data_IF_454613499650
#
_entry.id   IF_454613499650
#
_cell.length_a   1.000
_cell.length_b   1.000
_cell.length_c   1.000
_cell.angle_alpha   90.00
_cell.angle_beta   90.00
_cell.angle_gamma   90.00
#
_symmetry.space_group_name_H-M   'P 1'
#
loop_
_entity.id
_entity.type
_entity.pdbx_description
1 polymer ?
#
# COMPACT_ATOMS: atom_id res chain seq x y z
N UNK A 1 6.22 -6.66 -11.45
CA UNK A 1 5.44 -6.79 -9.65
C UNK A 1 6.09 -8.21 -9.01
N UNK A 2 6.46 -7.90 -7.92
CA UNK A 2 7.03 -8.88 -6.37
C UNK A 2 6.42 -8.60 -5.78
N UNK A 3 5.32 -10.00 -5.18
CA UNK A 3 5.02 -9.31 -3.85
C UNK A 3 5.40 -10.14 -2.57
N UNK A 4 6.00 -9.30 -1.68
CA UNK A 4 6.53 -10.19 -0.50
C UNK A 4 5.88 -10.00 0.95
N UNK A 5 4.98 -9.43 0.66
CA UNK A 5 3.78 -9.55 1.69
C UNK A 5 2.93 -10.81 2.10
N UNK A 6 2.83 -11.70 1.25
CA UNK A 6 2.07 -12.75 0.92
C UNK A 6 3.20 -13.90 1.15
N UNK A 7 4.20 -13.85 0.63
CA UNK A 7 5.33 -14.57 1.13
C UNK A 7 6.56 -13.96 1.19
N UNK A 8 7.48 -13.81 2.29
CA UNK A 8 9.00 -13.05 2.76
C UNK A 8 9.65 -13.30 1.23
N UNK A 9 10.32 -12.50 0.55
CA UNK A 9 11.41 -12.77 -0.67
C UNK A 9 12.64 -12.33 0.33
N UNK A 10 13.78 -12.97 0.30
CA UNK A 10 14.90 -12.81 1.19
C UNK A 10 15.54 -11.57 0.19
N UNK A 11 16.55 -10.84 0.92
CA UNK A 11 16.96 -9.88 0.10
C UNK A 11 17.96 -10.19 -1.07
N UNK A 12 18.56 -11.46 -0.70
CA UNK A 12 19.46 -11.97 -2.31
C UNK A 12 18.85 -12.64 -2.92
N UNK A 13 17.40 -12.87 -2.94
CA UNK A 13 16.52 -13.29 -3.93
C UNK A 13 16.20 -12.22 -4.84
N UNK A 14 15.58 -11.03 -3.97
CA UNK A 14 15.23 -10.04 -4.59
C UNK A 14 16.25 -9.43 -5.73
N UNK A 15 17.71 -9.01 -5.33
CA UNK A 15 18.55 -8.69 -5.90
C UNK A 15 19.14 -9.72 -7.20
N UNK A 16 19.32 -11.07 -7.05
CA UNK A 16 19.62 -11.82 -8.13
C UNK A 16 18.00 -11.37 -8.89
N UNK A 17 16.75 -11.13 -8.90
CA UNK A 17 15.60 -10.91 -9.54
C UNK A 17 15.84 -9.65 -10.62
N UNK A 18 16.68 -8.56 -9.68
CA UNK A 18 17.11 -7.26 -10.35
C UNK A 18 18.10 -7.42 -11.33
N UNK A 19 19.19 -7.96 -11.26
CA UNK A 19 20.18 -8.50 -11.95
C UNK A 19 19.94 -8.78 -13.29
N UNK A 20 18.60 -9.59 -13.36
CA UNK A 20 17.89 -11.04 -13.80
C UNK A 20 17.28 -10.17 -14.99
N UNK A 21 16.40 -8.72 -14.65
CA UNK A 21 15.51 -8.12 -15.34
C UNK A 21 16.16 -7.60 -16.39
N UNK A 22 17.02 -7.07 -16.71
CA UNK A 22 17.86 -6.15 -17.88
C UNK A 22 17.80 -7.27 -18.98
N UNK A 23 18.15 -8.73 -18.74
CA UNK A 23 18.25 -9.52 -19.67
C UNK A 23 17.03 -10.05 -20.47
N UNK A 24 16.27 -9.41 -20.03
CA UNK A 24 14.59 -9.20 -20.81
C UNK A 24 14.33 -8.18 -20.55
N UNK A 25 15.26 -7.09 -20.71
CA UNK A 25 14.87 -5.57 -20.84
C UNK A 25 14.17 -4.96 -19.99
N UNK A 26 13.70 -5.10 -18.92
CA UNK A 26 12.72 -4.95 -17.67
C UNK A 26 13.60 -3.34 -17.07
N UNK A 27 12.88 -3.15 -17.00
CA UNK A 27 13.44 -1.67 -16.33
C UNK A 27 12.63 -1.21 -15.10
N UNK A 28 11.61 -1.87 -14.74
CA UNK A 28 10.98 -1.47 -13.47
C UNK A 28 10.59 -2.29 -12.59
N UNK A 29 10.88 -2.61 -11.10
CA UNK A 29 10.63 -3.37 -10.25
C UNK A 29 9.39 -2.88 -9.43
N UNK A 30 8.30 -3.28 -9.84
CA UNK A 30 7.20 -2.97 -8.79
C UNK A 30 7.21 -3.88 -7.82
N UNK A 31 7.37 -3.46 -6.60
CA UNK A 31 7.79 -4.32 -5.14
C UNK A 31 6.27 -3.65 -4.03
N UNK A 32 5.43 -4.79 -4.10
CA UNK A 32 4.29 -5.29 -3.29
C UNK A 32 4.67 -5.26 -1.81
N UNK A 33 5.14 -4.13 -1.05
CA UNK A 33 5.92 -4.63 0.30
C UNK A 33 5.02 -4.99 1.23
N UNK A 34 3.78 -4.65 1.63
CA UNK A 34 3.28 -4.57 2.72
C UNK A 34 1.46 -5.62 2.28
N UNK A 35 0.90 -6.12 3.09
CA UNK A 35 -0.63 -6.35 2.86
C UNK A 35 -1.15 -6.93 4.01
N UNK A 36 -2.08 -7.88 3.59
CA UNK A 36 -2.97 -8.35 4.95
C UNK A 36 -2.12 -9.63 5.76
N UNK A 37 -1.61 -10.36 5.21
CA UNK A 37 -0.22 -11.00 5.50
C UNK A 37 0.70 -10.58 6.58
N UNK A 38 1.30 -9.73 6.15
CA UNK A 38 2.78 -9.36 6.71
C UNK A 38 2.71 -7.77 6.27
N UNK A 39 3.81 -7.57 7.46
CA UNK A 39 3.97 -6.07 7.38
C UNK A 39 6.19 -6.30 7.15
N UNK A 40 6.79 -6.72 6.69
CA UNK A 40 7.92 -7.28 6.45
C UNK A 40 9.21 -6.08 6.57
N UNK A 41 8.68 -4.42 5.94
CA UNK A 41 9.39 -3.55 5.84
C UNK A 41 9.74 -3.03 7.64
N UNK A 42 11.49 -2.83 7.86
CA UNK A 42 11.30 -1.86 9.29
C UNK A 42 11.18 -0.25 9.28
N UNK A 43 10.59 0.12 9.67
CA UNK A 43 10.25 1.37 9.76
C UNK A 43 10.56 2.28 11.58
N UNK A 44 11.29 3.40 11.16
CA UNK A 44 12.01 4.16 11.82
C UNK A 44 10.81 4.79 13.07
N UNK A 45 9.33 5.20 12.29
CA UNK A 45 8.30 6.14 13.21
C UNK A 45 7.44 4.99 13.53
N UNK A 46 7.34 3.39 12.99
CA UNK A 46 6.69 2.95 13.39
C UNK A 46 7.22 1.05 13.53
N UNK A 47 8.16 1.11 14.52
CA UNK A 47 8.90 -0.25 14.84
C UNK A 47 7.73 -1.29 14.66
N UNK A 48 6.80 -1.19 15.92
CA UNK A 48 5.85 -2.57 16.02
C UNK A 48 5.32 -3.02 14.90
N UNK A 49 5.08 -2.00 13.78
CA UNK A 49 4.31 -2.75 13.05
C UNK A 49 4.94 -4.06 12.23
N UNK A 50 6.20 -3.58 12.20
CA UNK A 50 7.41 -5.10 11.63
C UNK A 50 7.09 -5.77 12.86
N UNK A 51 7.39 -5.61 14.02
CA UNK A 51 7.88 -6.83 15.00
C UNK A 51 6.45 -7.30 15.25
N UNK A 52 5.54 -6.80 15.22
CA UNK A 52 4.08 -7.57 15.37
C UNK A 52 3.86 -8.38 14.22
N UNK A 53 3.83 -8.30 12.92
CA UNK A 53 3.58 -8.81 11.60
C UNK A 53 4.50 -9.12 10.57
N UNK A 54 5.45 -9.19 10.85
CA UNK A 54 6.37 -9.84 9.82
C UNK A 54 6.13 -11.25 10.48
N UNK A 55 6.93 -12.35 9.42
CA UNK A 55 6.83 -13.88 9.59
C UNK A 55 7.40 -14.41 10.49
N UNK A 56 8.73 -13.81 10.33
CA UNK A 56 9.72 -14.45 11.71
C UNK A 56 10.97 -13.52 11.70
N UNK A 57 11.72 -14.16 12.56
CA UNK A 57 12.59 -12.82 13.67
C UNK A 57 14.28 -12.16 11.89
N UNK A 58 14.20 -13.22 11.10
CA UNK A 58 14.89 -13.04 10.28
C UNK A 58 13.88 -12.40 8.66
N UNK A 59 12.67 -12.40 8.82
CA UNK A 59 12.45 -12.05 7.57
C UNK A 59 11.93 -10.62 7.76
N UNK A 60 12.65 -9.74 7.90
CA UNK A 60 12.41 -8.41 7.95
C UNK A 60 13.24 -7.52 6.65
N UNK A 61 12.73 -6.29 6.22
CA UNK A 61 13.18 -5.52 5.49
C UNK A 61 13.72 -4.14 5.92
N UNK A 62 15.07 -4.44 6.60
CA UNK A 62 15.84 -3.14 7.31
C UNK A 62 15.89 -1.77 5.86
N UNK A 63 16.37 -0.94 6.41
CA UNK A 63 16.59 0.43 5.63
C UNK A 63 18.08 0.42 4.97
N UNK A 64 18.81 0.13 5.07
CA UNK A 64 19.84 -0.80 4.55
C UNK A 64 19.82 -1.62 3.65
N UNK A 65 19.18 -2.62 3.89
CA UNK A 65 18.86 -3.59 2.42
C UNK A 65 17.88 -2.85 1.70
N UNK A 66 17.13 -2.03 2.05
CA UNK A 66 16.16 -1.23 0.96
C UNK A 66 17.40 -0.43 0.20
N UNK A 67 18.18 0.43 0.87
CA UNK A 67 18.96 1.00 0.35
C UNK A 67 20.03 0.57 -0.76
N UNK A 68 20.55 -0.82 -0.08
CA UNK A 68 21.46 -1.94 -0.75
C UNK A 68 21.17 -2.52 -2.39
N UNK A 69 19.56 -2.54 -1.92
CA UNK A 69 18.80 -3.48 -3.27
C UNK A 69 18.49 -2.15 -4.08
N UNK A 70 18.52 -0.40 -3.77
CA UNK A 70 17.72 0.27 -4.63
C UNK A 70 19.45 1.06 -5.41
N UNK A 71 20.33 0.56 -5.04
CA UNK A 71 22.05 0.63 -5.57
C UNK A 71 21.76 -0.04 -6.51
N UNK A 72 21.92 -1.73 -6.46
CA UNK A 72 22.01 -2.99 -6.97
C UNK A 72 21.07 -2.23 -8.23
N UNK A 73 19.62 -1.98 -8.03
CA UNK A 73 18.94 -0.91 -9.05
C UNK A 73 19.32 -0.27 -10.46
N UNK A 74 20.16 0.35 -9.57
CA UNK A 74 20.11 1.88 -10.27
C UNK A 74 21.54 1.28 -11.03
N UNK A 75 22.40 0.15 -10.64
CA UNK A 75 23.48 -0.47 -11.18
C UNK A 75 23.31 -0.98 -12.71
N UNK A 76 22.01 -1.93 -12.33
CA UNK A 76 21.52 -2.37 -13.32
C UNK A 76 20.31 -1.49 -14.79
N UNK A 77 20.03 -0.55 -14.19
CA UNK A 77 19.28 0.56 -15.19
C UNK A 77 17.76 0.29 -14.65
N UNK A 78 17.44 0.01 -13.68
CA UNK A 78 16.52 -0.64 -12.81
C UNK A 78 15.91 0.04 -11.91
N UNK A 79 14.60 0.58 -11.85
CA UNK A 79 13.92 1.55 -11.04
C UNK A 79 13.07 0.74 -9.89
N UNK A 80 13.16 1.10 -8.73
CA UNK A 80 12.46 0.45 -7.60
C UNK A 80 11.31 1.36 -7.42
N UNK A 81 9.49 0.92 -7.97
CA UNK A 81 8.45 1.45 -7.06
C UNK A 81 8.01 0.64 -6.12
N UNK A 82 8.29 1.47 -4.94
CA UNK A 82 7.28 0.83 -3.35
C UNK A 82 6.02 0.82 -3.67
N UNK A 83 5.05 -0.43 -3.08
CA UNK A 83 3.98 -0.06 -2.81
C UNK A 83 3.85 -0.41 -1.38
N UNK A 84 2.34 0.73 -1.10
CA UNK A 84 1.97 0.39 0.45
C UNK A 84 0.46 0.32 -0.31
N UNK A 85 -0.50 -0.25 -0.03
CA UNK A 85 -1.53 -0.55 -0.50
C UNK A 85 -2.68 -0.44 0.73
N UNK A 86 -3.64 0.25 0.57
CA UNK A 86 -4.52 1.37 1.32
C UNK A 86 -5.87 1.46 0.40
N UNK A 87 -6.49 1.68 1.23
CA UNK A 87 -7.18 1.14 2.72
C UNK A 87 -7.17 0.11 2.69
N UNK A 88 -8.02 -0.96 1.93
CA UNK A 88 -7.87 -2.58 1.98
C UNK A 88 -6.43 -3.04 2.14
N UNK A 89 -6.49 -4.24 1.91
CA UNK A 89 -4.98 -5.12 2.18
C UNK A 89 -3.97 -4.83 3.68
N UNK A 90 -4.62 -4.15 4.80
CA UNK A 90 -3.73 -3.94 5.81
C UNK A 90 -4.06 -4.48 7.16
N UNK A 91 -4.93 -5.98 7.10
CA UNK A 91 -4.80 -6.74 8.63
C UNK A 91 -3.36 -6.35 9.60
N UNK A 92 -2.18 -6.96 8.12
CA UNK A 92 -1.04 -6.49 9.48
C UNK A 92 -0.55 -5.84 9.99
N UNK A 93 -1.68 -4.07 9.24
CA UNK A 93 -1.17 -3.08 10.28
C UNK A 93 -1.76 -3.14 11.52
N UNK A 94 -2.85 -3.58 11.58
CA UNK A 94 -3.38 -3.70 13.02
C UNK A 94 -3.45 -4.86 14.02
N UNK A 95 -2.09 -5.71 13.47
CA UNK A 95 -1.82 -6.83 14.75
C UNK A 95 -0.84 -6.29 16.05
N UNK A 96 -0.12 -5.14 15.55
CA UNK A 96 0.36 -4.54 17.19
C UNK A 96 -0.38 -4.26 18.04
N UNK A 97 -0.70 -4.77 19.46
CA UNK A 97 -1.31 -4.30 20.33
C UNK A 97 -1.61 -3.54 20.68
N UNK A 98 -1.09 -1.89 20.33
CA UNK A 98 -1.72 -0.41 20.27
C UNK A 98 -2.80 -0.71 19.44
N UNK A 99 -2.65 -0.73 18.22
CA UNK A 99 -2.98 -0.65 17.00
C UNK A 99 -4.44 -1.61 16.98
N UNK A 100 -4.23 -2.71 17.44
CA UNK A 100 -5.24 -3.71 17.66
C UNK A 100 -6.47 -3.37 19.06
N UNK A 101 -5.61 -2.64 20.19
CA UNK A 101 -6.81 -1.93 21.04
C UNK A 101 -7.40 -0.83 20.37
N UNK A 102 -6.95 -0.09 19.52
CA UNK A 102 -7.57 1.04 18.22
C UNK A 102 -8.58 0.33 17.82
N UNK A 103 -8.52 -0.76 17.44
CA UNK A 103 -9.42 -1.40 16.56
C UNK A 103 -9.55 -1.03 15.14
N UNK A 104 -8.27 -0.50 14.49
CA UNK A 104 -8.09 0.10 13.58
C UNK A 104 -8.40 -0.30 11.67
N UNK A 105 -8.36 -2.06 12.19
CA UNK A 105 -8.37 -3.04 10.77
C UNK A 105 -10.27 -3.11 11.02
N UNK A 106 -10.74 -3.77 9.92
CA UNK A 106 -12.37 -4.37 10.12
C UNK A 106 -11.60 -5.48 9.57
N UNK A 107 -12.44 -6.27 10.34
CA UNK A 107 -11.69 -7.64 9.46
C UNK A 107 -13.45 -7.80 8.08
N UNK A 108 -13.31 -8.04 7.02
CA UNK A 108 -13.85 -7.87 6.23
C UNK A 108 -14.48 -9.47 5.97
N UNK A 109 -15.75 -9.76 5.60
CA UNK A 109 -16.39 -10.99 5.36
C UNK A 109 -16.28 -11.15 3.81
N UNK A 110 -14.96 -12.48 3.36
CA UNK A 110 -15.62 -12.69 1.96
C UNK A 110 -14.09 -13.03 1.74
N UNK A 111 -13.79 -13.87 0.87
CA UNK A 111 -12.45 -14.23 0.11
C UNK A 111 -12.07 -15.55 0.14
N UNK A 112 -10.45 -16.15 0.56
CA UNK A 112 -9.76 -17.43 1.02
C UNK A 112 -9.23 -17.25 2.23
N UNK A 113 -8.88 -16.11 2.89
CA UNK A 113 -8.76 -15.39 3.89
C UNK A 113 -9.37 -14.33 5.06
N UNK A 114 -9.11 -13.90 5.84
CA UNK A 114 -9.52 -12.71 6.66
C UNK A 114 -8.44 -10.91 5.83
N UNK A 115 -9.48 -10.93 4.82
CA UNK A 115 -9.31 -9.80 4.39
C UNK A 115 -9.63 -8.38 5.59
N UNK A 116 -8.67 -7.36 5.57
CA UNK A 116 -8.61 -6.25 6.16
C UNK A 116 -8.77 -5.22 5.73
N UNK A 117 -9.51 -4.02 6.15
CA UNK A 117 -9.42 -2.76 5.51
C UNK A 117 -9.47 -2.01 6.76
N UNK A 118 -9.11 -0.41 6.23
CA UNK A 118 -8.51 0.42 7.77
C UNK A 118 -10.52 1.17 7.76
N UNK A 119 -10.57 1.04 9.09
CA UNK A 119 -11.89 2.12 9.31
C UNK A 119 -11.59 3.54 9.51
N UNK A 120 -12.02 3.63 8.37
CA UNK A 120 -11.60 5.07 7.73
C UNK A 120 -13.00 6.28 8.92
N UNK A 121 -13.22 5.59 9.71
CA UNK A 121 -13.61 6.82 10.35
C UNK A 121 -12.97 7.50 11.65
N UNK A 122 -11.55 6.52 11.74
CA UNK A 122 -10.84 6.96 13.04
C UNK A 122 -9.66 7.81 12.57
N UNK A 123 -9.15 8.52 13.32
CA UNK A 123 -8.60 9.55 12.96
C UNK A 123 -7.45 9.70 12.65
N UNK A 124 -6.56 8.59 14.12
CA UNK A 124 -5.07 7.43 14.43
C UNK A 124 -5.09 6.77 12.72
N UNK A 125 -5.82 6.19 12.47
CA UNK A 125 -5.82 5.44 10.74
C UNK A 125 -4.95 6.67 10.11
N UNK A 126 -4.92 7.92 9.75
CA UNK A 126 -4.88 8.68 8.55
C UNK A 126 -3.40 9.07 9.05
N UNK A 127 -3.01 8.96 10.37
CA UNK A 127 -2.14 9.69 11.17
C UNK A 127 -0.87 8.41 10.63
N UNK A 128 -1.39 6.95 11.56
CA UNK A 128 -0.07 6.04 10.99
C UNK A 128 -0.26 6.07 9.72
N UNK A 129 -1.03 6.25 8.44
CA UNK A 129 -0.89 5.94 6.99
C UNK A 129 0.10 6.84 6.48
N UNK A 130 -0.14 8.67 7.26
CA UNK A 130 0.68 9.55 6.28
C UNK A 130 2.25 9.42 6.81
N UNK A 131 2.08 8.77 8.11
CA UNK A 131 3.49 8.70 8.86
C UNK A 131 4.45 7.23 8.03
N UNK A 132 3.85 6.33 8.01
CA UNK A 132 4.53 5.41 6.85
C UNK A 132 4.05 5.94 5.27
N UNK A 133 3.78 6.28 4.86
CA UNK A 133 3.63 6.82 3.45
C UNK A 133 5.09 7.72 3.23
N UNK A 134 4.73 9.02 4.64
CA UNK A 134 6.10 9.82 4.39
C UNK A 134 7.79 8.77 4.78
N UNK A 135 8.20 7.77 5.54
CA UNK A 135 8.93 7.24 5.44
C UNK A 135 9.46 6.34 4.66
N UNK A 136 8.50 5.61 3.69
CA UNK A 136 8.20 4.99 2.53
C UNK A 136 9.18 5.98 1.54
N UNK A 137 8.34 7.20 1.44
CA UNK A 137 8.60 7.70 0.32
C UNK A 137 10.20 8.48 0.35
N UNK A 138 10.73 8.72 1.80
CA UNK A 138 12.04 9.54 1.97
C UNK A 138 12.55 8.10 1.48
N UNK A 139 12.60 6.78 1.70
CA UNK A 139 13.23 5.67 1.55
C UNK A 139 13.65 5.08 -0.08
N UNK A 140 12.70 5.43 -0.67
CA UNK A 140 12.40 5.72 -2.26
C UNK A 140 12.52 6.97 -2.74
N UNK A 141 13.35 7.92 -2.52
CA UNK A 141 12.92 9.04 -2.86
C UNK A 141 13.16 9.54 -4.37
N UNK A 142 14.20 8.86 -4.59
CA UNK A 142 15.19 8.82 -6.13
C UNK A 142 14.16 8.05 -7.32
N UNK A 143 13.35 7.44 -6.55
CA UNK A 143 11.78 6.76 -8.02
C UNK A 143 11.19 8.00 -7.96
N UNK A 144 10.84 8.06 -8.77
CA UNK A 144 9.83 9.38 -9.40
C UNK A 144 7.95 8.80 -9.42
N UNK A 145 7.82 7.83 -8.44
CA UNK A 145 6.75 7.32 -8.86
C UNK A 145 6.61 6.20 -7.19
N UNK A 146 5.52 6.40 -6.69
CA UNK A 146 5.30 5.48 -5.16
C UNK A 146 3.65 5.03 -5.94
N UNK A 147 3.43 3.86 -5.26
CA UNK A 147 2.36 3.11 -5.45
C UNK A 147 1.80 2.92 -4.24
N UNK A 148 0.15 3.52 -4.18
CA UNK A 148 -0.44 3.99 -3.38
C UNK A 148 -1.77 2.59 -3.03
N UNK A 149 -2.02 1.81 -3.91
CA UNK A 149 -2.63 0.64 -3.68
C UNK A 149 -4.24 1.12 -4.42
N UNK A 150 -4.98 0.47 -3.34
CA UNK A 150 -6.55 0.62 -3.44
C UNK A 150 -7.09 -0.05 -4.13
N UNK A 151 -6.60 -1.36 -4.56
CA UNK A 151 -7.35 -2.19 -4.79
C UNK A 151 -8.42 -2.71 -3.86
N UNK A 152 -9.57 -3.91 -4.62
CA UNK A 152 -10.18 -4.30 -3.75
C UNK A 152 -10.99 -4.28 -2.67
N UNK A 153 -11.17 -2.52 -2.27
CA UNK A 153 -11.80 -2.10 -1.31
C UNK A 153 -13.73 -2.67 -1.73
N UNK A 154 -14.38 -3.19 -0.26
CA UNK A 154 -15.30 -3.67 -0.09
C UNK A 154 -16.18 -2.82 0.65
N UNK A 155 -17.13 -2.03 -0.23
CA UNK A 155 -18.46 -1.60 0.35
C UNK A 155 -18.76 -2.34 1.40
N UNK A 156 -19.46 -4.02 1.47
CA UNK A 156 -19.59 -4.36 2.69
C UNK A 156 -19.24 -4.85 3.94
N UNK A 157 -17.58 -4.34 4.10
CA UNK A 157 -16.94 -4.04 4.83
C UNK A 157 -17.01 -3.17 5.28
N UNK A 158 -16.75 -1.67 5.03
CA UNK A 158 -17.07 -0.56 5.82
C UNK A 158 -18.93 -0.51 6.34
N UNK A 159 -19.36 -0.83 5.66
CA UNK A 159 -21.03 -1.05 6.35
C UNK A 159 -21.26 -2.26 7.72
N UNK A 160 -19.93 -2.54 7.81
CA UNK A 160 -19.60 -3.26 9.10
C UNK A 160 -19.68 -2.69 10.33
N UNK A 161 -19.35 -0.74 10.08
CA UNK A 161 -19.23 -0.07 10.96
C UNK A 161 -19.95 1.22 10.85
N UNK A 162 -20.29 1.45 11.95
CA UNK A 162 -21.60 2.52 11.78
C UNK A 162 -20.93 3.59 11.51
N UNK A 163 -20.04 3.53 12.19
CA UNK A 163 -19.10 5.09 12.38
C UNK A 163 -18.58 5.40 11.66
N UNK A 164 -18.15 4.39 10.27
CA UNK A 164 -17.77 5.22 9.01
C UNK A 164 -19.40 5.66 8.17
N UNK A 165 -20.51 5.47 7.99
CA UNK A 165 -21.34 5.97 7.82
C UNK A 165 -21.15 7.35 8.14
N UNK A 166 -21.47 7.50 9.56
CA UNK A 166 -21.68 8.88 10.68
C UNK A 166 -20.60 9.71 10.05
N UNK A 167 -19.00 9.31 9.99
CA UNK A 167 -17.94 10.05 9.43
C UNK A 167 -18.36 10.52 7.47
N UNK A 168 -19.29 10.06 7.10
CA UNK A 168 -18.98 10.15 5.82
C UNK A 168 -20.33 11.56 5.88
N UNK A 169 -21.41 11.11 6.50
CA UNK A 169 -21.89 12.06 7.10
C UNK A 169 -21.58 13.77 7.34
N UNK A 170 -20.96 13.35 8.46
CA UNK A 170 -20.11 14.80 8.82
C UNK A 170 -19.47 15.29 7.79
N UNK A 171 -18.66 14.40 7.30
CA UNK A 171 -17.85 15.19 5.93
C UNK A 171 -18.16 15.19 4.72
N UNK A 172 -19.80 15.32 4.37
CA UNK A 172 -20.55 14.92 2.98
C UNK A 172 -20.12 14.27 2.13
N UNK A 173 -20.12 13.20 2.00
CA UNK A 173 -19.26 12.19 1.46
C UNK A 173 -20.67 11.48 1.38
N UNK A 174 -20.94 11.25 0.06
CA UNK A 174 -21.91 10.44 -0.10
C UNK A 174 -22.11 8.84 -0.85
N UNK A 175 -20.80 8.44 -1.56
CA UNK A 175 -20.85 7.14 -1.79
C UNK A 175 -19.33 6.86 -0.95
N UNK A 176 -19.54 5.30 -1.20
CA UNK A 176 -18.13 4.82 -0.75
C UNK A 176 -16.54 5.23 -1.62
N UNK A 177 -16.96 5.42 -3.08
CA UNK A 177 -16.41 6.13 -4.22
C UNK A 177 -15.51 6.79 -3.43
N UNK A 178 -16.43 8.04 -3.26
CA UNK A 178 -15.77 9.44 -2.75
C UNK A 178 -15.08 9.09 -1.53
N UNK A 179 -15.40 8.38 -0.76
CA UNK A 179 -14.92 7.74 0.77
C UNK A 179 -13.05 7.46 0.32
N UNK A 180 -13.05 6.43 -0.57
CA UNK A 180 -12.15 6.23 -1.33
C UNK A 180 -11.00 7.27 -1.74
N UNK A 181 -12.17 8.28 -2.85
CA UNK A 181 -10.96 9.29 -3.12
C UNK A 181 -10.60 10.52 -1.96
N UNK A 182 -11.72 10.68 -1.00
CA UNK A 182 -11.27 11.32 0.45
C UNK A 182 -9.82 10.86 0.99
N UNK A 183 -9.68 9.45 1.04
CA UNK A 183 -8.62 8.60 1.35
C UNK A 183 -7.17 8.97 0.49
N UNK A 184 -7.29 8.68 -0.70
CA UNK A 184 -6.16 8.90 -1.79
C UNK A 184 -5.68 10.57 -1.35
N UNK A 185 -6.38 11.46 -1.28
CA UNK A 185 -6.24 12.73 -1.14
C UNK A 185 -5.64 12.81 -0.20
N UNK A 186 -6.30 12.37 0.89
CA UNK A 186 -5.36 12.60 2.39
C UNK A 186 -3.61 11.91 2.84
N UNK A 187 -3.85 10.42 1.70
CA UNK A 187 -2.43 10.46 1.84
C UNK A 187 -1.24 11.37 0.90
N UNK A 188 -2.31 11.80 -0.64
CA UNK A 188 -1.01 12.54 -1.41
C UNK A 188 -0.57 13.50 -0.41
N UNK A 189 -1.58 14.35 0.93
CA UNK A 189 -0.60 15.77 1.38
C UNK A 189 0.48 15.54 2.29
N UNK A 190 0.80 13.95 2.10
CA UNK A 190 2.42 13.98 2.85
C UNK A 190 3.43 13.86 1.77
N UNK A 191 3.48 13.50 0.46
CA UNK A 191 3.82 13.95 -0.33
C UNK A 191 4.56 14.79 -1.38
N UNK A 192 5.99 14.83 -1.54
CA UNK A 192 6.84 16.08 -2.28
C UNK A 192 5.13 16.25 -3.96
N UNK A 193 4.90 17.63 -4.07
CA UNK A 193 4.24 18.35 -5.52
C UNK A 193 4.80 17.34 -6.60
N UNK A 194 6.16 17.38 -6.85
CA UNK A 194 6.18 16.35 -8.18
C UNK A 194 6.23 14.99 -8.16
N UNK A 195 6.03 14.18 -6.87
CA UNK A 195 5.80 13.15 -6.54
C UNK A 195 4.59 12.23 -7.72
N UNK A 196 5.04 11.30 -8.35
CA UNK A 196 4.21 10.83 -9.20
C UNK A 196 3.31 9.95 -8.42
N UNK A 197 1.99 9.61 -8.35
CA UNK A 197 1.45 8.93 -7.27
C UNK A 197 0.65 8.07 -8.42
N UNK A 198 0.81 6.54 -8.06
CA UNK A 198 0.04 5.43 -9.09
C UNK A 198 -1.25 4.46 -7.91
N UNK A 199 -2.41 4.23 -8.75
CA UNK A 199 -3.53 3.47 -7.74
C UNK A 199 -3.90 2.42 -8.89
N UNK A 200 -3.95 1.54 -8.02
CA UNK A 200 -4.85 0.27 -9.11
C UNK A 200 -5.85 0.54 -9.70
N UNK A 201 -6.19 0.19 -10.78
CA UNK A 201 -8.02 0.46 -11.41
C UNK A 201 -8.99 -0.64 -11.56
N UNK A 202 -9.63 -0.90 -11.83
CA UNK A 202 -10.46 -1.73 -12.09
C UNK A 202 -11.95 -1.42 -12.31
N UNK A 203 -13.06 -2.55 -13.58
CA UNK A 203 -14.35 -1.74 -13.95
C UNK A 203 -15.05 -1.93 -12.89
N UNK A 204 -14.93 -3.22 -11.29
CA UNK A 204 -15.86 -2.82 -10.51
C UNK A 204 -15.28 -1.51 -9.65
N UNK A 205 -14.19 -0.70 -9.49
CA UNK A 205 -14.33 0.33 -8.30
C UNK A 205 -14.80 1.56 -8.99
N UNK A 206 -16.18 2.19 -8.38
CA UNK A 206 -16.86 3.27 -8.63
C UNK A 206 -15.91 4.35 -8.19
N UNK A 207 -14.70 4.43 -8.07
CA UNK A 207 -13.90 5.56 -7.65
C UNK A 207 -13.18 6.67 -8.87
N UNK A 208 -12.95 7.80 -9.05
CA UNK A 208 -13.22 8.91 -9.70
C UNK A 208 -11.40 8.68 -10.02
N UNK A 209 -10.85 9.68 -10.83
CA UNK A 209 -9.40 9.61 -10.92
C UNK A 209 -8.72 11.25 -11.02
N UNK A 210 -7.50 11.33 -10.28
CA UNK A 210 -7.04 13.05 -10.71
C UNK A 210 -6.53 13.11 -12.08
N UNK A 211 -6.33 14.01 -12.63
CA UNK A 211 -5.31 14.24 -13.86
C UNK A 211 -4.36 13.71 -13.60
N UNK A 212 -3.53 14.12 -12.80
CA UNK A 212 -2.04 14.07 -11.77
C UNK A 212 -1.74 12.18 -11.29
N UNK A 213 -2.72 11.21 -11.54
CA UNK A 213 -2.67 10.16 -10.87
C UNK A 213 -2.11 9.16 -12.32
N UNK A 214 -1.53 8.33 -11.94
CA UNK A 214 -1.16 7.44 -12.77
C UNK A 214 -1.86 6.24 -12.51
N UNK A 215 -2.70 5.75 -13.17
CA UNK A 215 -3.61 4.38 -13.19
C UNK A 215 -3.27 3.17 -13.49
N UNK A 216 -3.15 1.98 -12.82
CA UNK A 216 -2.52 0.72 -12.76
C UNK A 216 -3.57 -0.35 -13.58
N UNK A 217 -3.84 -0.28 -14.10
CA UNK A 217 -5.26 -1.53 -14.77
C UNK A 217 -4.85 -2.42 -15.02
N UNK A 218 -6.12 -3.42 -14.00
CA UNK A 218 -5.67 -4.72 -13.39
C UNK A 218 -7.39 -5.25 -13.64
N UNK A 219 -7.59 -6.76 -13.30
CA UNK A 219 -8.63 -7.65 -13.59
C UNK A 219 -9.24 -7.18 -14.87
N UNK A 220 -10.41 -7.89 -15.39
CA UNK A 220 -11.29 -7.51 -16.26
C UNK A 220 -11.54 -6.27 -16.64
N UNK A 221 -11.18 -5.61 -17.99
CA UNK A 221 -11.70 -4.39 -18.43
C UNK A 221 -12.61 -4.68 -19.46
N UNK A 222 -13.29 -3.45 -19.52
CA UNK A 222 -14.33 -3.40 -20.63
C UNK A 222 -14.19 -2.08 -21.20
N UNK A 223 -13.77 -1.03 -21.14
CA UNK A 223 -13.66 -0.06 -21.41
C UNK A 223 -12.01 0.92 -21.04
N UNK A 224 -11.20 -0.14 -21.89
CA UNK A 224 -9.86 0.73 -22.36
C UNK A 224 -9.73 1.00 -23.61
N UNK A 225 -10.08 2.58 -23.37
CA UNK A 225 -10.29 3.51 -24.57
C UNK A 225 -9.01 3.48 -25.17
N UNK A 226 -8.97 2.78 -26.63
CA UNK A 226 -7.65 3.32 -26.95
C UNK A 226 -7.31 4.87 -27.65
#
# INVERSE_FOLDING_TARGET
MIDSARHFLGVAAIKRLIESMPLSKLNILHWHLVDDESFPIKLGSHPELSENSRYGAKQIYTPDDVRALIKVADLNAVKIIPEIDTPAHVRSWGLAPEWKAKNITIKCNGGTGYNGQFDLSKPEVFGLAQDVVKEIDALFKDSPYIHLGGDEVSSACWNLRPEIQNFMKLKNIKTYGELQMYWRFQLKQVLPANRKVIFWRNDAQNVTTSADDVLHYWGAQTDVAT
#
